data_IF_892695601684
#
_entry.id   IF_892695601684
#
_cell.length_a   1.000
_cell.length_b   1.000
_cell.length_c   1.000
_cell.angle_alpha   90.00
_cell.angle_beta   90.00
_cell.angle_gamma   90.00
#
_symmetry.space_group_name_H-M   'P 1'
#
loop_
_entity.id
_entity.type
_entity.pdbx_description
1 polymer ?
#
# COMPACT_ATOMS: atom_id res chain seq x y z
N UNK A 1 43.34 18.11 -25.67
CA UNK A 1 42.46 18.65 -24.79
C UNK A 1 40.85 18.32 -24.57
N UNK A 2 40.53 18.16 -25.94
CA UNK A 2 38.93 17.88 -26.34
C UNK A 2 38.35 16.52 -25.66
N UNK A 3 39.19 15.50 -25.84
CA UNK A 3 38.78 14.13 -26.19
C UNK A 3 38.78 13.54 -24.64
N UNK A 4 39.53 14.20 -23.53
CA UNK A 4 39.67 14.30 -22.03
C UNK A 4 38.20 14.49 -21.25
N UNK A 5 37.94 15.60 -22.07
CA UNK A 5 36.55 16.13 -21.68
C UNK A 5 35.55 15.45 -21.81
N UNK A 6 35.22 14.77 -23.24
CA UNK A 6 34.26 14.32 -23.76
C UNK A 6 34.07 13.07 -22.78
N UNK A 7 35.32 12.64 -22.60
CA UNK A 7 34.99 11.13 -21.90
C UNK A 7 34.57 11.32 -20.49
N UNK A 8 35.03 11.91 -19.79
CA UNK A 8 34.51 12.82 -18.91
C UNK A 8 32.62 12.42 -18.33
N UNK A 9 32.92 13.85 -19.88
CA UNK A 9 31.05 13.83 -19.72
C UNK A 9 30.08 12.58 -19.85
N UNK A 10 30.74 12.24 -20.52
CA UNK A 10 30.19 10.34 -21.31
C UNK A 10 29.86 9.93 -19.56
N UNK A 11 31.12 9.68 -18.87
CA UNK A 11 31.19 9.34 -18.09
C UNK A 11 29.99 9.54 -16.62
N UNK A 12 30.31 10.57 -16.68
CA UNK A 12 29.31 11.35 -16.08
C UNK A 12 27.82 11.26 -16.32
N UNK A 13 27.62 11.57 -17.69
CA UNK A 13 25.53 10.85 -18.37
C UNK A 13 25.47 9.19 -17.75
N UNK A 14 26.63 8.38 -18.16
CA UNK A 14 26.35 7.09 -17.69
C UNK A 14 26.33 6.83 -15.79
N UNK A 15 26.63 8.03 -15.01
CA UNK A 15 26.67 7.99 -13.42
C UNK A 15 25.53 8.78 -13.46
N UNK A 16 24.80 9.74 -13.96
CA UNK A 16 24.23 10.23 -14.16
C UNK A 16 22.82 9.91 -13.89
N UNK A 17 23.12 8.09 -14.94
CA UNK A 17 21.71 7.85 -15.49
C UNK A 17 21.40 6.43 -14.39
N UNK A 18 22.65 5.85 -13.98
CA UNK A 18 22.57 5.43 -12.60
C UNK A 18 22.06 5.96 -11.67
N UNK A 19 22.83 6.95 -11.21
CA UNK A 19 22.20 8.20 -10.14
C UNK A 19 20.35 8.05 -9.95
N UNK A 20 20.33 8.39 -11.24
CA UNK A 20 18.51 8.69 -11.61
C UNK A 20 17.57 7.75 -11.00
N UNK A 21 18.35 6.58 -11.71
CA UNK A 21 17.82 4.96 -11.69
C UNK A 21 17.31 4.64 -10.07
N UNK A 22 18.55 5.07 -9.11
CA UNK A 22 18.46 4.84 -7.84
C UNK A 22 17.68 5.13 -6.95
N UNK A 23 17.71 7.00 -7.55
CA UNK A 23 16.94 7.52 -6.98
C UNK A 23 15.28 7.70 -7.47
N UNK A 24 14.74 7.10 -8.56
CA UNK A 24 13.07 6.02 -8.76
C UNK A 24 13.20 4.91 -7.85
N UNK A 25 14.20 4.59 -7.89
CA UNK A 25 13.45 3.44 -7.12
C UNK A 25 13.48 3.59 -5.44
N UNK A 26 14.23 4.60 -4.67
CA UNK A 26 14.32 4.85 -3.22
C UNK A 26 12.52 5.41 -3.49
N UNK A 27 13.00 6.51 -4.41
CA UNK A 27 10.80 7.18 -4.28
C UNK A 27 10.50 6.31 -4.36
N UNK A 28 9.92 5.24 -5.07
CA UNK A 28 8.65 4.15 -5.24
C UNK A 28 8.55 3.18 -4.09
N UNK A 29 9.80 3.13 -3.10
CA UNK A 29 10.17 2.57 -2.13
C UNK A 29 9.31 3.43 -1.09
N UNK A 30 9.76 4.56 -0.96
CA UNK A 30 9.19 6.07 0.13
C UNK A 30 7.41 5.72 -0.42
N UNK A 31 7.14 5.67 -1.38
CA UNK A 31 6.01 6.13 -1.78
C UNK A 31 4.76 4.64 -1.58
N UNK A 32 5.75 3.44 -1.64
CA UNK A 32 5.41 2.26 -0.99
C UNK A 32 4.88 2.32 1.07
N UNK A 33 5.54 2.60 1.53
CA UNK A 33 6.16 2.72 2.86
C UNK A 33 5.00 3.60 3.15
N UNK A 34 5.04 4.79 2.79
CA UNK A 34 4.12 5.46 2.92
C UNK A 34 2.34 5.61 2.28
N UNK A 35 2.03 5.12 1.37
CA UNK A 35 0.92 4.52 1.35
C UNK A 35 0.27 3.23 2.12
N UNK A 36 1.36 2.57 2.68
CA UNK A 36 1.24 1.26 3.42
C UNK A 36 0.97 2.05 5.19
N UNK A 37 1.87 3.13 5.47
CA UNK A 37 1.42 4.00 6.89
C UNK A 37 0.24 4.21 6.65
N UNK A 38 -0.38 5.20 5.79
CA UNK A 38 -1.65 5.84 5.53
C UNK A 38 -2.50 4.77 5.90
N UNK A 39 -2.55 3.65 5.22
CA UNK A 39 -3.68 2.54 5.39
C UNK A 39 -3.41 1.54 6.90
N UNK A 40 -2.64 1.63 7.66
CA UNK A 40 -2.59 1.27 8.86
C UNK A 40 -3.42 1.90 9.77
N UNK A 41 -3.45 3.71 9.14
CA UNK A 41 -3.77 4.16 10.23
C UNK A 41 -5.68 4.46 10.35
N UNK A 42 -5.70 4.18 8.70
CA UNK A 42 -7.42 3.96 8.26
C UNK A 42 -7.83 2.34 9.13
N UNK A 43 -6.71 1.69 9.11
CA UNK A 43 -7.29 0.31 9.95
C UNK A 43 -7.47 0.43 11.38
N UNK A 44 -6.56 1.10 11.74
CA UNK A 44 -7.13 1.33 13.02
C UNK A 44 -7.64 2.36 13.54
N UNK A 45 -8.21 3.36 12.60
CA UNK A 45 -9.44 4.03 13.00
C UNK A 45 -10.67 3.33 13.19
N UNK A 46 -10.71 2.24 11.72
CA UNK A 46 -11.88 1.31 11.64
C UNK A 46 -11.69 0.70 12.93
N UNK A 47 -10.94 -0.01 13.42
CA UNK A 47 -10.59 -0.93 14.52
C UNK A 47 -11.51 0.27 15.97
N UNK A 48 -10.86 1.34 15.76
CA UNK A 48 -11.82 1.95 16.95
C UNK A 48 -13.60 2.43 16.94
N UNK A 49 -13.54 2.58 15.70
CA UNK A 49 -15.18 2.70 15.78
C UNK A 49 -16.11 1.45 15.56
N UNK A 50 -15.46 0.07 15.10
CA UNK A 50 -15.70 -1.64 15.27
C UNK A 50 -15.76 -1.52 17.01
N UNK A 51 -14.50 -1.45 17.86
CA UNK A 51 -14.74 -1.24 19.56
C UNK A 51 -15.94 -0.62 19.65
N UNK A 52 -16.07 0.71 19.43
CA UNK A 52 -16.85 1.65 19.97
C UNK A 52 -18.75 1.08 19.55
N UNK A 53 -18.76 0.74 18.50
CA UNK A 53 -20.02 -0.46 18.34
C UNK A 53 -20.06 -1.34 19.23
N UNK A 54 -19.38 -2.34 19.23
CA UNK A 54 -19.52 -3.32 20.07
C UNK A 54 -19.55 -3.32 21.78
N UNK A 55 -19.33 -1.83 22.12
CA UNK A 55 -19.40 -1.51 23.08
C UNK A 55 -20.40 -0.88 23.47
N UNK A 56 -21.09 -0.55 22.44
CA UNK A 56 -22.52 0.39 22.57
C UNK A 56 -23.41 -0.45 22.47
N UNK A 57 -22.82 -2.29 22.01
CA UNK A 57 -23.89 -3.23 21.99
C UNK A 57 -24.42 -3.94 23.38
N UNK A 58 -22.95 -3.85 23.91
CA UNK A 58 -22.93 -4.72 25.00
C UNK A 58 -23.02 -3.87 26.32
N UNK A 59 -23.17 -2.36 26.26
CA UNK A 59 -23.87 -1.75 27.18
C UNK A 59 -25.17 -1.64 27.38
N UNK A 60 -26.15 -1.74 25.65
CA UNK A 60 -27.53 -2.23 25.94
C UNK A 60 -27.89 -3.54 26.16
N UNK A 61 -27.23 -4.43 25.78
CA UNK A 61 -27.56 -5.83 26.31
C UNK A 61 -27.25 -6.25 28.06
N UNK A 62 -26.75 -5.16 28.48
CA UNK A 62 -25.89 -5.65 30.00
C UNK A 62 -27.17 -4.55 30.77
N UNK A 63 -27.88 -3.26 30.19
CA UNK A 63 -28.94 -2.69 30.46
C UNK A 63 -30.49 -3.69 30.27
N UNK A 64 -30.72 -4.18 29.62
CA UNK A 64 -31.51 -5.50 29.47
C UNK A 64 -31.78 -6.27 29.90
N UNK A 65 -30.22 -6.97 30.29
CA UNK A 65 -29.93 -7.94 31.09
C UNK A 65 -30.18 -7.68 33.00
N UNK A 66 -29.70 -6.61 32.86
CA UNK A 66 -30.01 -6.21 34.42
C UNK A 66 -31.45 -5.90 35.04
N UNK A 67 -32.28 -5.23 33.47
CA UNK A 67 -33.72 -4.86 33.99
C UNK A 67 -34.79 -6.70 33.14
N UNK A 68 -34.11 -7.36 33.26
CA UNK A 68 -34.59 -9.22 33.67
C UNK A 68 -35.26 -9.43 32.40
N UNK A 69 -35.26 -8.54 31.68
CA UNK A 69 -35.32 -8.83 30.30
C UNK A 69 -34.77 -9.67 29.32
N UNK A 70 -35.95 -11.30 29.24
CA UNK A 70 -35.20 -12.22 28.58
C UNK A 70 -34.59 -12.10 27.10
N UNK A 71 -35.79 -11.36 26.61
CA UNK A 71 -36.05 -11.27 24.99
C UNK A 71 -35.15 -10.08 24.33
N UNK A 72 -33.57 -10.39 24.38
CA UNK A 72 -32.71 -9.28 23.62
C UNK A 72 -32.66 -9.47 22.50
N UNK A 73 -32.99 -10.49 21.74
CA UNK A 73 -33.32 -10.57 20.25
C UNK A 73 -34.06 -10.10 19.41
N UNK A 74 -35.08 -9.44 20.36
CA UNK A 74 -36.17 -9.35 19.60
C UNK A 74 -36.65 -7.70 19.43
N UNK A 75 -35.63 -7.02 20.43
CA UNK A 75 -35.67 -5.52 20.93
C UNK A 75 -35.16 -5.04 19.70
N UNK A 76 -36.12 -3.47 19.39
CA UNK A 76 -35.56 -2.46 17.82
C UNK A 76 -34.24 -2.35 18.56
N UNK A 77 -33.75 -1.48 19.93
CA UNK A 77 -32.32 -1.10 19.87
C UNK A 77 -31.39 -2.21 19.83
N UNK A 78 -31.46 -3.56 20.31
CA UNK A 78 -30.80 -4.70 19.84
C UNK A 78 -30.36 -4.36 18.75
N UNK A 79 -31.54 -4.88 17.16
CA UNK A 79 -31.67 -4.70 16.44
C UNK A 79 -30.77 -3.39 15.49
N UNK A 80 -30.96 -2.39 16.01
CA UNK A 80 -30.54 -1.41 15.84
C UNK A 80 -28.67 -1.25 15.94
N UNK A 81 -28.34 -1.74 17.17
CA UNK A 81 -27.10 -1.24 17.18
C UNK A 81 -26.31 -2.51 17.05
N UNK A 82 -26.99 -3.95 16.44
CA UNK A 82 -26.43 -5.14 15.57
C UNK A 82 -26.64 -4.38 13.89
N UNK A 83 -27.18 -3.78 13.69
CA UNK A 83 -26.63 -2.87 12.06
C UNK A 83 -25.67 -2.05 12.66
N UNK A 84 -25.54 -1.41 13.24
CA UNK A 84 -24.00 -0.17 13.56
C UNK A 84 -22.75 -1.05 13.75
N UNK A 85 -23.00 -2.68 14.57
CA UNK A 85 -21.83 -3.58 14.36
C UNK A 85 -21.21 -3.99 12.76
N UNK A 86 -22.46 -4.02 12.09
CA UNK A 86 -22.65 -4.73 10.69
C UNK A 86 -21.82 -4.02 9.69
N UNK A 87 -22.52 -2.52 9.85
CA UNK A 87 -21.90 -1.67 9.28
C UNK A 87 -20.15 -0.78 9.54
N UNK A 88 -19.78 -1.65 10.66
CA UNK A 88 -18.42 -1.23 11.48
C UNK A 88 -17.64 -2.47 10.46
N UNK A 89 -18.37 -3.68 10.99
CA UNK A 89 -17.26 -4.93 10.24
C UNK A 89 -17.17 -4.96 8.74
N UNK A 90 -18.63 -4.06 7.56
CA UNK A 90 -18.10 -3.55 6.59
C UNK A 90 -16.96 -2.65 6.43
N UNK A 91 -16.74 -1.70 6.82
CA UNK A 91 -15.75 -0.96 6.95
C UNK A 91 -14.75 -1.20 7.11
N UNK A 92 -14.30 -1.96 7.94
CA UNK A 92 -13.39 -2.83 8.50
C UNK A 92 -12.79 -3.99 6.89
N UNK A 93 -13.39 -4.38 6.39
CA UNK A 93 -13.43 -5.61 5.47
C UNK A 93 -13.17 -4.43 4.12
N UNK A 94 -13.48 -3.96 4.29
CA UNK A 94 -13.09 -2.77 2.89
C UNK A 94 -11.51 -2.28 2.97
N UNK A 95 -12.00 -1.67 3.96
CA UNK A 95 -10.54 -1.65 4.20
C UNK A 95 -9.44 -2.32 3.92
N UNK A 96 -9.52 -3.31 4.50
CA UNK A 96 -9.00 -4.69 3.96
C UNK A 96 -8.78 -5.25 2.76
N UNK A 97 -9.77 -5.04 2.09
CA UNK A 97 -9.85 -5.24 0.45
C UNK A 97 -9.22 -4.00 -0.02
N UNK A 98 -8.92 -3.10 0.50
CA UNK A 98 -7.81 -1.99 -0.13
C UNK A 98 -6.41 -1.83 -0.32
N UNK A 99 -6.44 -2.77 0.82
CA UNK A 99 -4.95 -3.09 1.37
C UNK A 99 -4.29 -3.92 0.62
N UNK A 100 -5.02 -5.43 0.63
CA UNK A 100 -4.74 -6.42 -0.69
C UNK A 100 -4.86 -5.92 -1.93
N UNK A 101 -5.24 -5.08 -2.57
CA UNK A 101 -5.84 -4.18 -3.81
C UNK A 101 -4.08 -3.45 -3.83
N UNK A 102 -3.71 -2.87 -2.90
CA UNK A 102 -2.62 -1.97 -3.04
C UNK A 102 -1.31 -3.12 -3.22
N UNK A 103 -1.26 -3.96 -2.00
CA UNK A 103 -0.22 -5.14 -2.42
C UNK A 103 0.13 -5.86 -3.51
N UNK A 104 -1.46 -5.96 -4.06
CA UNK A 104 -1.08 -6.47 -5.76
C UNK A 104 -0.92 -5.94 -6.40
N UNK A 105 -1.32 -4.57 -6.83
CA UNK A 105 -0.76 -3.19 -7.51
C UNK A 105 1.09 -3.24 -7.92
N UNK A 106 1.33 -3.09 -6.09
CA UNK A 106 2.89 -3.46 -5.94
C UNK A 106 3.70 -4.37 -6.68
N UNK A 107 2.81 -5.63 -6.27
CA UNK A 107 3.50 -6.88 -6.69
C UNK A 107 3.49 -6.92 -8.37
N UNK A 108 2.63 -6.54 -9.12
CA UNK A 108 2.04 -6.44 -10.34
C UNK A 108 3.66 -5.49 -11.02
N UNK A 109 3.32 -4.07 -10.45
CA UNK A 109 4.44 -3.68 -11.10
C UNK A 109 6.17 -3.49 -11.03
N UNK A 110 6.35 -3.98 -9.88
CA UNK A 110 7.58 -4.88 -9.27
C UNK A 110 7.82 -6.12 -10.13
N UNK A 111 6.88 -6.66 -11.07
CA UNK A 111 7.40 -7.69 -12.00
C UNK A 111 7.13 -6.76 -13.22
N UNK A 112 6.57 -5.80 -13.59
CA UNK A 112 6.70 -5.03 -14.68
C UNK A 112 7.73 -4.14 -14.80
N UNK A 113 8.34 -3.69 -13.87
CA UNK A 113 9.60 -3.30 -13.83
C UNK A 113 11.03 -4.24 -14.07
N UNK A 114 11.07 -4.94 -13.01
CA UNK A 114 11.86 -6.14 -13.23
C UNK A 114 11.94 -6.78 -14.75
N UNK A 115 10.75 -6.85 -15.18
CA UNK A 115 10.64 -7.36 -16.69
C UNK A 115 11.18 -6.23 -17.99
N UNK A 116 10.68 -4.86 -18.04
CA UNK A 116 11.31 -3.61 -18.07
C UNK A 116 12.67 -3.59 -18.15
N UNK A 117 13.61 -3.67 -16.88
CA UNK A 117 14.80 -3.67 -16.34
C UNK A 117 15.29 -4.84 -16.97
N UNK A 118 15.22 -5.99 -16.95
CA UNK A 118 15.55 -6.91 -17.39
C UNK A 118 15.92 -6.73 -19.42
N UNK A 119 14.86 -6.01 -20.18
CA UNK A 119 14.71 -6.01 -21.38
C UNK A 119 15.73 -5.03 -21.59
N UNK A 120 15.45 -3.78 -20.87
CA UNK A 120 16.99 -2.65 -20.93
C UNK A 120 18.60 -3.65 -20.48
N UNK A 121 18.29 -4.15 -19.94
CA UNK A 121 19.88 -4.66 -19.89
C UNK A 121 20.37 -5.43 -20.21
N UNK A 122 19.42 -6.26 -21.27
CA UNK A 122 20.05 -7.41 -22.21
C UNK A 122 19.78 -5.97 -23.81
N UNK A 123 19.02 -5.13 -24.01
CA UNK A 123 19.56 -4.39 -24.62
C UNK A 123 20.90 -3.76 -24.61
N UNK A 124 21.04 -2.99 -23.52
CA UNK A 124 22.22 -2.56 -23.10
C UNK A 124 23.55 -3.29 -22.92
N UNK A 125 23.69 -4.30 -22.94
CA UNK A 125 24.50 -5.60 -23.11
C UNK A 125 25.03 -5.66 -24.70
N UNK A 126 23.85 -5.64 -25.35
CA UNK A 126 24.17 -6.13 -26.82
C UNK A 126 24.58 -4.58 -27.62
N UNK A 127 24.44 -3.37 -26.61
CA UNK A 127 25.01 -2.11 -27.46
C UNK A 127 26.88 -2.47 -27.62
N UNK A 128 26.96 -2.78 -28.86
CA UNK A 128 28.29 -3.05 -29.07
C UNK A 128 29.26 -2.06 -28.80
N UNK A 129 30.01 -2.02 -28.25
CA UNK A 129 31.46 -1.05 -28.35
C UNK A 129 32.23 -1.08 -29.78
N UNK A 130 31.30 -0.73 -30.24
CA UNK A 130 31.96 -0.16 -31.37
C UNK A 130 32.00 1.81 -31.43
N UNK A 131 33.22 2.12 -30.84
CA UNK A 131 33.81 2.83 -31.29
C UNK A 131 35.08 2.84 -31.12
N UNK A 132 35.44 1.19 -31.01
CA UNK A 132 37.16 1.43 -30.82
C UNK A 132 37.93 0.65 -32.40
N UNK A 133 37.96 2.14 -33.40
CA UNK A 133 38.82 1.82 -34.42
C UNK A 133 38.50 3.01 -35.22
N UNK A 134 39.39 3.79 -35.24
CA UNK A 134 39.76 4.98 -36.06
C UNK A 134 40.70 5.75 -35.52
#
# INVERSE_FOLDING_TARGET
>A
MGGLVDKLMQLVKKLGYLAWEYVLVVYYWKMRFLKVQMKRFAVTKAQKHLEKAYSGLGAVIYGMLREGSEAIKDDPAVATQMKNVQEAEEMVKEVDEQIQAIHNEFAAKRQELKEKYQAKRTAADQAPAEDAEE
#
